data_IF_013064953413
#
_entry.id   IF_013064953413
#
_cell.length_a   1.000
_cell.length_b   1.000
_cell.length_c   1.000
_cell.angle_alpha   90.00
_cell.angle_beta   90.00
_cell.angle_gamma   90.00
#
_symmetry.space_group_name_H-M   'P 1'
#
loop_
_entity.id
_entity.type
_entity.pdbx_description
1 polymer ?
#
# COMPACT_ATOMS: atom_id res chain seq x y z
N UNK A 1 4.09 9.81 -15.89
CA UNK A 1 3.76 9.04 -15.61
C UNK A 1 5.11 9.23 -14.67
N UNK A 2 5.35 9.14 -12.80
CA UNK A 2 6.72 9.01 -12.06
C UNK A 2 7.25 8.38 -11.93
N UNK A 3 8.82 8.37 -12.20
CA UNK A 3 8.86 7.00 -12.46
C UNK A 3 9.08 6.15 -11.11
N UNK A 4 8.99 4.96 -10.97
CA UNK A 4 9.28 4.05 -10.20
C UNK A 4 10.58 3.12 -10.09
N UNK A 5 11.61 2.98 -9.46
CA UNK A 5 12.74 2.40 -9.65
C UNK A 5 13.21 1.66 -8.55
N UNK A 6 13.61 0.44 -8.72
CA UNK A 6 14.05 -0.83 -7.37
C UNK A 6 15.48 -0.82 -7.93
N UNK A 7 16.11 -1.67 -6.50
CA UNK A 7 17.63 -1.47 -6.61
C UNK A 7 17.45 -2.35 -5.48
N UNK A 8 18.22 -3.84 -5.60
CA UNK A 8 18.65 -5.13 -4.43
C UNK A 8 19.98 -4.60 -3.96
N UNK A 9 20.69 -5.24 -3.30
CA UNK A 9 21.45 -5.88 -2.96
C UNK A 9 21.90 -7.15 -2.28
N UNK A 10 22.60 -7.73 -2.70
CA UNK A 10 22.78 -9.55 -2.44
C UNK A 10 23.86 -9.59 -1.52
N UNK A 11 24.79 -8.75 -0.86
CA UNK A 11 25.86 -8.26 0.14
C UNK A 11 25.28 -7.87 1.48
N UNK A 12 24.36 -7.45 2.02
CA UNK A 12 24.18 -6.63 3.53
C UNK A 12 23.98 -5.18 3.20
N UNK A 13 23.68 -4.84 1.78
CA UNK A 13 23.89 -3.16 1.38
C UNK A 13 24.91 -2.78 1.44
N UNK A 14 26.19 -3.96 1.34
CA UNK A 14 27.57 -3.32 0.60
C UNK A 14 27.56 -2.79 -0.82
N UNK A 15 26.96 -3.68 -1.81
CA UNK A 15 26.49 -3.00 -2.80
C UNK A 15 25.45 -3.05 -3.24
N UNK A 16 25.23 -2.42 -4.28
CA UNK A 16 23.48 -2.16 -5.17
C UNK A 16 23.56 -2.30 -6.75
N UNK A 17 22.16 -2.91 -7.15
CA UNK A 17 22.12 -3.24 -8.50
C UNK A 17 22.06 -1.56 -9.20
N UNK A 18 21.90 -1.79 -10.21
CA UNK A 18 21.86 -0.60 -10.98
C UNK A 18 19.85 -0.54 -11.00
N UNK A 19 19.56 0.82 -11.38
CA UNK A 19 18.36 1.06 -11.01
C UNK A 19 17.28 0.20 -12.59
N UNK A 20 16.14 -0.40 -11.37
CA UNK A 20 15.29 -1.03 -12.56
C UNK A 20 14.04 -0.31 -12.44
N UNK A 21 13.61 0.20 -13.76
CA UNK A 21 12.03 0.94 -13.81
C UNK A 21 11.24 -0.06 -13.78
N UNK A 22 10.60 0.17 -12.77
CA UNK A 22 9.38 -1.14 -12.72
C UNK A 22 8.14 -0.04 -12.54
N UNK A 23 7.94 1.37 -13.20
CA UNK A 23 6.57 1.73 -13.20
C UNK A 23 5.49 1.98 -13.98
N UNK A 24 5.77 0.86 -15.24
CA UNK A 24 4.71 0.61 -16.76
C UNK A 24 4.08 -0.86 -16.08
N UNK A 25 4.87 -1.60 -15.27
CA UNK A 25 3.90 -2.99 -14.86
C UNK A 25 3.11 -2.80 -13.67
N UNK A 26 3.20 -1.49 -12.64
CA UNK A 26 2.65 -1.46 -11.97
C UNK A 26 1.25 0.02 -12.23
N UNK A 27 1.85 1.02 -13.23
CA UNK A 27 0.90 1.75 -13.57
C UNK A 27 -0.11 0.91 -14.91
N UNK A 28 0.36 0.39 -15.55
CA UNK A 28 -0.66 -0.45 -16.06
C UNK A 28 -1.83 -1.21 -15.73
N UNK A 29 -1.61 -1.48 -14.97
CA UNK A 29 -2.85 -2.51 -14.27
C UNK A 29 -4.02 -1.73 -14.07
N UNK A 30 -3.67 -0.22 -13.60
CA UNK A 30 -4.89 0.49 -13.72
C UNK A 30 -5.59 1.31 -14.71
N UNK A 31 -5.07 0.78 -15.85
CA UNK A 31 -5.84 0.90 -17.37
C UNK A 31 -7.32 0.66 -17.90
N UNK A 32 -7.39 -0.31 -17.24
CA UNK A 32 -8.98 -0.84 -17.02
C UNK A 32 -9.65 -0.82 -16.04
N UNK A 33 -9.21 -0.05 -14.70
CA UNK A 33 -10.35 0.33 -13.64
C UNK A 33 -11.29 1.50 -14.13
N UNK A 34 -12.12 1.56 -13.39
CA UNK A 34 -13.18 2.67 -13.18
C UNK A 34 -12.93 4.34 -12.89
N UNK A 35 -11.62 3.76 -12.20
CA UNK A 35 -10.75 5.36 -11.81
C UNK A 35 -9.84 5.82 -12.99
N UNK A 36 -9.96 5.08 -14.25
CA UNK A 36 -8.97 5.00 -15.88
C UNK A 36 -7.75 5.17 -15.45
N UNK A 37 -6.81 5.33 -16.29
CA UNK A 37 -5.24 5.62 -16.15
C UNK A 37 -4.71 6.24 -15.02
N UNK A 38 -4.18 5.88 -14.11
CA UNK A 38 -3.71 6.78 -13.05
C UNK A 38 -2.52 8.07 -13.32
N UNK A 39 -2.42 9.09 -12.85
CA UNK A 39 -2.01 10.09 -13.49
C UNK A 39 -0.39 9.65 -12.63
N UNK A 40 -0.41 9.64 -11.39
CA UNK A 40 0.66 9.52 -10.57
C UNK A 40 0.72 8.58 -9.35
N UNK A 41 2.06 7.94 -8.89
CA UNK A 41 1.53 7.48 -7.79
C UNK A 41 3.27 7.82 -6.56
N UNK A 42 2.58 7.58 -5.68
CA UNK A 42 3.96 8.23 -4.39
C UNK A 42 3.76 6.51 -3.66
N UNK A 43 5.15 5.77 -3.57
CA UNK A 43 4.94 4.23 -3.00
C UNK A 43 5.70 4.84 -1.35
N UNK A 44 4.73 5.06 -0.76
CA UNK A 44 4.39 5.66 0.63
C UNK A 44 5.37 5.50 1.47
N UNK A 45 5.78 6.58 2.44
CA UNK A 45 6.72 6.71 3.35
C UNK A 45 6.83 5.60 4.49
N UNK A 46 6.85 4.77 4.29
CA UNK A 46 6.80 3.60 5.10
C UNK A 46 7.35 2.27 4.68
N UNK A 47 7.98 1.54 5.26
CA UNK A 47 9.09 0.10 4.80
C UNK A 47 7.98 -0.46 3.69
N UNK A 48 8.43 -1.33 3.25
CA UNK A 48 8.48 -2.58 2.73
C UNK A 48 8.57 -3.58 3.51
N UNK A 49 7.60 -4.65 3.93
CA UNK A 49 7.67 -5.47 5.00
C UNK A 49 7.53 -7.31 4.57
N UNK A 50 8.04 -7.50 5.46
CA UNK A 50 7.91 -9.22 4.62
C UNK A 50 6.92 -9.97 5.39
N UNK A 51 5.54 -10.73 4.79
CA UNK A 51 4.74 -11.53 5.87
C UNK A 51 5.35 -12.62 6.61
N UNK A 52 4.70 -12.67 8.16
CA UNK A 52 4.97 -14.11 8.48
C UNK A 52 4.55 -14.87 8.20
N UNK A 53 2.94 -14.58 7.54
CA UNK A 53 2.28 -16.05 7.28
C UNK A 53 2.10 -16.55 5.95
N UNK A 54 2.38 -15.60 4.92
CA UNK A 54 2.05 -15.86 3.64
C UNK A 54 3.57 -16.26 2.99
N UNK A 55 3.26 -17.34 2.40
CA UNK A 55 4.78 -17.77 1.40
C UNK A 55 4.35 -18.46 0.27
N UNK A 56 4.68 -18.11 -0.47
CA UNK A 56 4.70 -18.50 -2.16
C UNK A 56 5.82 -18.66 -2.60
N UNK A 57 6.15 -19.94 -2.96
CA UNK A 57 7.23 -20.37 -3.70
C UNK A 57 8.49 -20.30 -2.23
N UNK A 58 9.44 -19.47 -2.58
CA UNK A 58 10.54 -19.99 -1.86
C UNK A 58 10.60 -18.78 -0.83
N UNK A 59 9.76 -17.52 -1.67
CA UNK A 59 9.92 -16.24 -0.66
C UNK A 59 8.33 -16.00 0.00
N UNK A 60 9.07 -15.22 1.22
CA UNK A 60 7.63 -14.76 1.79
C UNK A 60 7.12 -13.54 1.34
N UNK A 61 5.96 -13.28 1.07
CA UNK A 61 4.87 -12.09 0.16
C UNK A 61 5.49 -10.42 0.93
N UNK A 62 6.19 -9.71 -0.19
CA UNK A 62 6.37 -8.44 0.54
C UNK A 62 4.89 -7.77 0.07
N UNK A 63 4.49 -6.85 1.10
CA UNK A 63 3.67 -5.80 1.10
C UNK A 63 4.42 -4.56 1.02
N UNK A 64 3.15 -3.24 0.55
CA UNK A 64 4.21 -2.00 0.72
C UNK A 64 2.62 -1.46 -0.04
N UNK A 65 2.95 -0.34 0.69
CA UNK A 65 1.70 0.90 0.68
C UNK A 65 1.55 1.73 -0.15
N UNK A 66 0.70 2.25 -1.12
CA UNK A 66 0.66 3.54 -2.13
C UNK A 66 -0.16 4.29 -2.20
N UNK A 67 0.09 5.37 -2.51
CA UNK A 67 -0.55 6.57 -2.17
C UNK A 67 -0.97 6.75 -3.78
N UNK A 68 -2.12 6.98 -4.42
CA UNK A 68 -2.35 6.88 -6.33
C UNK A 68 -3.61 8.11 -6.50
N UNK A 69 -2.56 8.83 -7.12
CA UNK A 69 -3.88 9.83 -8.05
C UNK A 69 -4.46 9.44 -9.25
N UNK A 70 -5.94 9.41 -9.45
CA UNK A 70 -6.69 9.52 -10.67
C UNK A 70 -6.10 10.92 -11.43
N UNK A 71 -6.83 10.06 -12.88
CA UNK A 71 -7.16 11.70 -13.87
C UNK A 71 -7.65 12.99 -13.53
N UNK A 72 -8.44 12.94 -12.15
CA UNK A 72 -9.17 14.03 -11.24
C UNK A 72 -8.57 14.45 -10.30
N UNK A 73 -6.99 13.91 -10.07
CA UNK A 73 -6.35 14.23 -9.13
C UNK A 73 -6.58 13.59 -7.83
N UNK A 74 -7.52 12.64 -7.86
CA UNK A 74 -8.18 12.11 -6.31
C UNK A 74 -7.56 11.20 -5.88
N UNK A 75 -7.08 11.61 -4.50
CA UNK A 75 -6.42 10.05 -3.93
C UNK A 75 -7.20 9.39 -3.57
N UNK A 76 -6.05 8.30 -3.67
CA UNK A 76 -6.62 6.81 -3.43
C UNK A 76 -5.83 5.85 -2.61
N UNK A 77 -5.51 4.99 -2.10
CA UNK A 77 -4.79 4.29 -0.77
C UNK A 77 -5.15 2.91 -1.33
N UNK A 78 -3.96 2.54 -1.59
CA UNK A 78 -4.10 0.84 -2.25
C UNK A 78 -2.52 0.10 -1.49
N UNK A 79 -2.39 -1.14 -1.49
CA UNK A 79 -1.46 -1.91 -1.23
C UNK A 79 -1.44 -2.67 -2.80
N UNK A 80 -0.06 -2.49 -2.40
CA UNK A 80 0.82 -3.68 -3.40
C UNK A 80 1.36 -5.01 -3.07
N UNK A 81 1.48 -6.21 -3.40
CA UNK A 81 1.79 -7.07 -2.76
C UNK A 81 3.21 -7.81 -3.58
N UNK A 82 3.78 -8.72 -3.46
CA UNK A 82 5.12 -9.15 -4.42
C UNK A 82 4.89 -10.80 -3.38
N UNK A 83 5.39 -11.93 -4.80
CA UNK A 83 5.95 -13.29 -4.64
C UNK A 83 6.63 -13.35 -4.83
N UNK A 84 7.66 -12.82 -5.37
CA UNK A 84 9.29 -13.00 -6.14
C UNK A 84 9.81 -11.89 -5.72
N UNK A 85 10.15 -11.38 -4.13
CA UNK A 85 10.92 -10.72 -3.92
C UNK A 85 11.01 -9.03 -4.41
N UNK A 86 9.93 -8.92 -4.63
CA UNK A 86 9.97 -7.23 -5.69
C UNK A 86 10.43 -7.42 -6.98
N UNK A 87 10.61 -8.60 -7.29
CA UNK A 87 10.97 -8.52 -8.94
C UNK A 87 9.24 -8.29 -9.36
N UNK A 88 7.99 -8.35 -9.25
CA UNK A 88 7.33 -8.20 -9.75
C UNK A 88 6.12 -7.64 -8.50
N UNK A 89 5.30 -6.42 -8.76
CA UNK A 89 4.45 -6.06 -7.89
C UNK A 89 3.40 -6.08 -8.32
N UNK A 90 1.82 -6.10 -7.74
CA UNK A 90 0.62 -6.64 -7.55
C UNK A 90 -0.34 -5.46 -7.19
N UNK A 91 -1.36 -5.14 -7.19
CA UNK A 91 -2.32 -4.58 -6.60
C UNK A 91 -3.32 -5.37 -5.80
N UNK A 92 -3.31 -5.05 -3.98
CA UNK A 92 -4.18 -6.11 -3.68
C UNK A 92 -5.45 -6.18 -3.63
N UNK A 93 -5.97 -6.77 -4.07
CA UNK A 93 -7.67 -7.28 -3.80
C UNK A 93 -7.97 -6.59 -5.38
N UNK A 94 -8.98 -5.99 -5.36
CA UNK A 94 -9.86 -5.49 -6.53
C UNK A 94 -9.25 -3.53 -6.76
N UNK A 95 -8.33 -3.83 -8.18
CA UNK A 95 -8.61 -2.46 -8.60
C UNK A 95 -8.98 -1.50 -8.34
N UNK A 96 -11.02 -1.32 -8.35
CA UNK A 96 -11.76 -0.87 -8.38
C UNK A 96 -12.47 -0.51 -7.10
N UNK A 97 -11.73 -1.09 -6.14
CA UNK A 97 -12.52 -0.72 -4.22
C UNK A 97 -10.68 -0.72 -3.48
N UNK A 98 -10.47 0.86 -3.61
CA UNK A 98 -9.12 0.93 -2.79
C UNK A 98 -9.80 1.26 -1.39
N UNK A 99 -8.63 0.76 -0.44
CA UNK A 99 -9.06 0.83 0.97
C UNK A 99 -9.00 2.63 1.54
N UNK A 100 -8.98 3.59 0.56
CA UNK A 100 -9.47 5.22 0.36
C UNK A 100 -9.64 5.59 -0.38
N UNK A 101 -10.65 5.83 -0.80
CA UNK A 101 -10.58 7.10 -1.40
C UNK A 101 -11.24 8.69 -1.56
N UNK A 102 -10.35 9.60 -2.21
CA UNK A 102 -10.85 11.06 -1.49
C UNK A 102 -10.60 11.50 -0.59
N UNK A 103 -10.09 11.34 0.47
CA UNK A 103 -10.09 11.51 2.03
C UNK A 103 -8.98 11.03 2.73
N UNK A 104 -7.78 10.32 1.79
CA UNK A 104 -7.11 10.15 2.48
C UNK A 104 -5.33 10.61 1.85
N UNK A 105 -4.32 10.69 2.80
CA UNK A 105 -2.57 10.47 2.22
C UNK A 105 -2.05 9.15 2.75
N UNK A 106 -0.87 9.88 2.78
CA UNK A 106 0.05 8.96 3.15
C UNK A 106 -0.27 7.67 3.77
N UNK A 107 -0.37 6.32 2.98
CA UNK A 107 -0.71 4.83 3.72
C UNK A 107 0.73 4.58 4.35
N UNK A 108 0.42 3.78 5.51
CA UNK A 108 1.14 2.83 5.69
C UNK A 108 0.41 1.61 5.95
N UNK A 109 1.06 0.40 5.83
CA UNK A 109 0.59 -1.42 5.67
C UNK A 109 1.27 -1.99 6.98
N UNK A 110 0.48 -2.73 7.84
CA UNK A 110 1.13 -3.92 8.64
C UNK A 110 0.48 -5.25 8.47
N UNK A 111 1.19 -6.42 8.71
CA UNK A 111 0.34 -7.76 8.88
C UNK A 111 -0.22 -7.58 10.55
N UNK A 112 -1.44 -8.13 10.56
CA UNK A 112 -1.86 -8.04 12.05
C UNK A 112 -1.54 -9.52 12.43
N UNK A 113 -1.73 -10.25 13.96
CA UNK A 113 -1.64 -11.47 14.50
C UNK A 113 -2.59 -12.40 13.90
N UNK A 114 -3.58 -11.76 13.06
CA UNK A 114 -4.10 -13.30 12.58
C UNK A 114 -3.84 -13.09 10.52
N UNK A 115 -3.31 -12.21 10.70
CA UNK A 115 -2.84 -12.76 9.22
C UNK A 115 -3.53 -11.26 8.10
N UNK A 116 -4.43 -10.70 8.77
CA UNK A 116 -4.68 -9.95 8.07
C UNK A 116 -4.31 -8.59 7.78
N UNK A 117 -4.79 -7.87 6.72
CA UNK A 117 -3.59 -6.57 6.62
C UNK A 117 -4.06 -4.58 6.94
N UNK A 118 -3.61 -4.30 8.34
CA UNK A 118 -3.80 -2.58 8.69
C UNK A 118 -3.71 -2.16 7.38
N UNK A 119 -4.33 -1.41 7.00
CA UNK A 119 -3.63 -0.03 6.34
C UNK A 119 -4.22 1.16 7.03
N UNK A 120 -3.27 2.12 7.63
CA UNK A 120 -3.36 3.28 8.28
C UNK A 120 -2.93 4.50 7.49
N UNK A 121 -3.70 5.13 7.30
CA UNK A 121 -3.88 6.58 6.04
C UNK A 121 -4.46 7.83 6.22
N UNK A 122 -2.84 8.37 6.32
CA UNK A 122 -2.68 9.71 6.96
C UNK A 122 -4.58 10.99 6.06
N UNK A 123 -4.90 11.41 6.96
CA UNK A 123 -5.88 12.50 7.02
C UNK A 123 -5.74 13.81 7.87
N UNK A 124 -6.19 14.94 7.48
CA UNK A 124 -6.37 16.21 8.68
C UNK A 124 -7.47 15.45 9.80
N UNK A 125 -6.89 15.71 10.83
CA UNK A 125 -7.30 15.64 12.45
C UNK A 125 -7.27 14.41 12.70
N UNK A 126 -6.17 13.47 12.02
CA UNK A 126 -6.11 12.08 12.73
C UNK A 126 -5.85 11.01 11.29
N UNK A 127 -6.19 9.65 11.61
CA UNK A 127 -6.28 8.70 10.38
C UNK A 127 -7.41 8.00 10.23
N UNK A 128 -7.38 7.50 8.94
CA UNK A 128 -8.46 6.37 8.73
C UNK A 128 -7.66 4.82 8.43
N UNK A 129 -8.23 3.65 9.07
CA UNK A 129 -7.91 2.79 9.24
C UNK A 129 -8.95 1.47 8.83
N UNK A 130 -8.35 0.54 7.69
CA UNK A 130 -9.01 -0.33 7.38
C UNK A 130 -8.64 -1.45 7.34
N UNK A 131 -8.96 -2.62 7.48
CA UNK A 131 -8.70 -3.93 7.58
C UNK A 131 -8.23 -4.84 6.02
N UNK A 132 -7.51 -5.05 5.47
CA UNK A 132 -8.19 -6.52 4.26
C UNK A 132 -8.06 -7.52 5.32
N UNK A 133 -9.39 -8.50 4.63
CA UNK A 133 -9.23 -9.92 5.04
C UNK A 133 -9.83 -10.11 4.06
N UNK A 134 -8.68 -11.79 4.21
CA UNK A 134 -8.08 -12.57 2.71
C UNK A 134 -9.47 -13.61 2.92
N UNK A 135 -10.04 -13.76 1.58
CA UNK A 135 -10.56 -14.62 1.31
C UNK A 135 -9.80 -16.21 1.52
N UNK A 136 -8.80 -16.09 0.64
CA UNK A 136 -7.59 -16.85 0.03
C UNK A 136 -6.37 -16.04 0.05
N UNK A 137 -5.63 -16.45 1.19
CA UNK A 137 -4.58 -15.25 1.22
C UNK A 137 -3.03 -15.70 0.39
N UNK A 138 -3.17 -17.11 -0.30
CA UNK A 138 -2.28 -17.61 -1.26
C UNK A 138 -2.38 -17.09 -2.59
N UNK A 139 -3.69 -17.01 -2.74
CA UNK A 139 -3.87 -16.18 -4.05
C UNK A 139 -4.49 -14.56 -3.86
N UNK A 140 -3.86 -14.46 -3.01
CA UNK A 140 -4.47 -12.59 -2.81
C UNK A 140 -5.65 -12.14 -2.83
N UNK A 141 -6.62 -13.19 -2.46
CA UNK A 141 -8.24 -12.72 -2.47
C UNK A 141 -8.57 -11.79 -1.29
N UNK A 142 -9.63 -11.24 -1.90
CA UNK A 142 -9.68 -11.02 0.05
C UNK A 142 -10.71 -9.38 -0.71
N UNK A 143 -11.16 -8.85 0.78
CA UNK A 143 -11.75 -7.61 0.41
C UNK A 143 -11.41 -6.34 1.72
N UNK A 144 -11.42 -4.92 1.71
CA UNK A 144 -11.17 -4.26 2.62
C UNK A 144 -12.39 -3.57 3.92
N UNK A 145 -12.04 -3.74 4.91
CA UNK A 145 -13.19 -3.25 5.37
C UNK A 145 -13.47 -1.74 5.36
N UNK A 146 -15.24 -1.28 5.63
CA UNK A 146 -14.90 -0.16 5.31
C UNK A 146 -13.81 0.96 6.76
N UNK A 147 -13.62 2.24 6.39
CA UNK A 147 -12.83 2.88 7.26
C UNK A 147 -13.14 3.21 8.08
N UNK A 148 -12.63 3.07 9.51
CA UNK A 148 -12.86 3.71 10.32
C UNK A 148 -11.97 5.03 10.43
N UNK A 149 -12.28 6.30 11.24
CA UNK A 149 -11.49 7.33 11.12
C UNK A 149 -11.15 7.91 12.83
N UNK A 150 -9.82 7.54 13.19
CA UNK A 150 -9.80 8.00 14.69
C UNK A 150 -8.68 9.02 14.31
N UNK A 151 -9.43 10.21 15.36
CA UNK A 151 -9.47 11.36 15.55
C UNK A 151 -9.42 11.80 17.11
N UNK A 152 -9.27 12.96 17.51
CA UNK A 152 -9.23 13.24 18.91
C UNK A 152 -10.60 13.02 19.74
N UNK A 153 -11.94 13.31 18.35
CA UNK A 153 -13.31 13.03 19.30
C UNK A 153 -13.91 11.67 19.21
N UNK A 154 -13.01 10.81 18.73
CA UNK A 154 -13.48 9.06 19.17
C UNK A 154 -12.60 8.99 19.41
N UNK A 155 -11.64 9.41 20.17
CA UNK A 155 -10.48 8.30 21.61
C UNK A 155 -8.89 8.49 20.48
N UNK A 156 -9.01 8.80 19.15
CA UNK A 156 -7.82 8.69 18.56
C UNK A 156 -6.63 10.16 19.28
N UNK A 157 -5.28 9.95 18.51
CA UNK A 157 -4.55 11.05 18.70
C UNK A 157 -4.93 12.49 17.63
N UNK A 158 -5.07 13.71 19.16
CA UNK A 158 -5.14 14.60 18.45
C UNK A 158 -3.72 15.50 17.19
N UNK A 159 -4.18 15.68 15.52
CA UNK A 159 -3.62 16.27 15.23
C UNK A 159 -4.77 17.72 14.40
N UNK A 160 -3.72 19.07 14.93
CA UNK A 160 -4.13 19.92 15.00
C UNK A 160 -4.93 20.43 13.28
N UNK A 161 -3.34 20.53 12.39
CA UNK A 161 -3.49 20.17 11.32
C UNK A 161 -3.33 19.72 10.20
N UNK A 162 -2.56 19.05 11.02
CA UNK A 162 -1.94 17.84 9.54
C UNK A 162 -1.50 16.38 10.74
N UNK A 163 -2.13 15.56 10.36
CA UNK A 163 -1.47 14.49 11.02
C UNK A 163 -0.33 14.29 10.60
N UNK A 164 1.03 13.58 11.55
CA UNK A 164 2.33 12.91 11.11
C UNK A 164 2.03 11.93 10.55
N UNK A 165 3.52 11.38 10.10
CA UNK A 165 3.57 10.18 8.90
C UNK A 165 3.97 9.29 10.03
N UNK A 166 2.88 9.01 10.92
CA UNK A 166 3.28 7.73 12.06
C UNK A 166 3.14 6.21 11.17
N UNK A 167 4.45 5.44 11.90
CA UNK A 167 4.48 4.42 11.81
C UNK A 167 3.43 3.51 12.40
N UNK A 168 3.14 2.50 11.82
CA UNK A 168 2.26 1.21 12.22
C UNK A 168 3.23 0.11 12.69
N UNK A 169 3.57 0.00 13.73
CA UNK A 169 4.05 -1.52 14.26
C UNK A 169 3.57 -2.93 14.83
#
# INVERSE_FOLDING_TARGET
HQNIARFYSEDCGKTWSEPEDIAESIYSQFDKSTYGPVRSMFVASGRIFQSRTVKVGDYYRLYCAVLVRDRYDKKMNYVLYSDDFGANWTILGDINTPAVYDTADEPKVEELPDGSLLISSRYQGGRYYNIFTFDDAMTAQGSWSKKVFSGAANGGVESKDNSTNGEVM
#
